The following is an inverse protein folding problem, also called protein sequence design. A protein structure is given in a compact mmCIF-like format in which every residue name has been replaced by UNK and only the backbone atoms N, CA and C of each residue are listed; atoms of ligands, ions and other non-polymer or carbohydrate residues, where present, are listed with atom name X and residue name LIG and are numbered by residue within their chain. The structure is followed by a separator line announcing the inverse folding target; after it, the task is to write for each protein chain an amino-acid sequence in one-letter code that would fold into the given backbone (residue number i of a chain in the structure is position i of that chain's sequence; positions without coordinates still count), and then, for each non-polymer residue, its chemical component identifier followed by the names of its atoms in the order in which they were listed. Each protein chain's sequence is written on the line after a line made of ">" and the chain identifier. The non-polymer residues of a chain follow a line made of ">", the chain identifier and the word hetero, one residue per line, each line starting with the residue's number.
data_IF_536537723583
#
_entry.id   IF_536537723583
#
_cell.length_a   1.000
_cell.length_b   1.000
_cell.length_c   1.000
_cell.angle_alpha   90.00
_cell.angle_beta   90.00
_cell.angle_gamma   90.00
#
_symmetry.space_group_name_H-M   'P 1'
#
loop_
_entity.id
_entity.type
_entity.pdbx_description
1 polymer ?
#
# COMPACT_ATOMS: atom_id res chain seq x y z
N UNK A 1 -14.85 -32.43 19.98
CA UNK A 1 -13.56 -32.27 18.61
C UNK A 1 -13.62 -31.17 17.44
N UNK A 2 -14.40 -30.63 17.74
CA UNK A 2 -14.46 -29.48 16.54
C UNK A 2 -14.62 -27.92 17.36
N UNK A 3 -14.75 -27.53 18.05
CA UNK A 3 -14.48 -26.04 19.08
C UNK A 3 -12.49 -25.89 19.25
N UNK A 4 -12.04 -27.06 19.03
CA UNK A 4 -10.55 -26.19 19.41
C UNK A 4 -9.73 -26.36 17.96
N UNK A 5 -10.25 -26.96 16.86
CA UNK A 5 -9.76 -26.55 15.60
C UNK A 5 -10.48 -25.02 14.79
N UNK A 6 -11.51 -24.93 15.37
CA UNK A 6 -12.18 -23.26 14.71
C UNK A 6 -11.27 -22.33 15.43
N UNK A 7 -11.08 -22.99 16.85
CA UNK A 7 -10.39 -21.66 17.42
C UNK A 7 -8.72 -21.50 16.75
N UNK A 8 -8.14 -22.66 16.34
CA UNK A 8 -6.83 -22.67 15.90
C UNK A 8 -6.79 -21.92 14.15
N UNK A 9 -7.59 -21.85 13.57
CA UNK A 9 -8.05 -21.24 12.57
C UNK A 9 -7.83 -19.82 12.21
N UNK A 10 -8.31 -19.53 13.73
CA UNK A 10 -8.99 -18.43 14.30
C UNK A 10 -7.68 -17.63 14.24
N UNK A 11 -6.86 -18.43 14.76
CA UNK A 11 -5.65 -18.00 15.52
C UNK A 11 -4.16 -17.42 14.74
N UNK A 12 -4.51 -18.61 13.54
CA UNK A 12 -3.73 -18.69 12.50
C UNK A 12 -3.64 -17.36 11.43
N UNK A 13 -4.95 -16.83 11.31
CA UNK A 13 -5.35 -15.71 10.33
C UNK A 13 -4.90 -14.33 11.59
N UNK A 14 -4.52 -14.44 12.57
CA UNK A 14 -4.19 -13.03 13.29
C UNK A 14 -2.64 -12.93 13.05
N UNK A 15 -1.90 -13.80 12.65
CA UNK A 15 -0.22 -14.01 12.45
C UNK A 15 0.21 -13.22 11.01
N UNK A 16 -0.91 -12.89 9.90
CA UNK A 16 -0.69 -12.13 8.61
C UNK A 16 -0.98 -10.70 8.74
N UNK A 17 0.50 -10.54 9.82
CA UNK A 17 1.09 -8.81 9.92
C UNK A 17 1.18 -8.30 8.61
N UNK A 18 0.39 -7.25 7.97
CA UNK A 18 0.68 -6.18 7.02
C UNK A 18 2.10 -5.74 7.14
N UNK A 19 3.41 -6.62 6.47
CA UNK A 19 4.14 -6.06 5.86
C UNK A 19 3.38 -4.90 5.44
N UNK A 20 3.57 -3.45 5.57
CA UNK A 20 3.56 -2.41 4.54
C UNK A 20 4.05 -1.99 3.80
N UNK A 21 4.77 -2.82 2.56
CA UNK A 21 6.08 -2.32 1.48
C UNK A 21 5.25 -0.53 1.18
N UNK A 22 5.96 0.25 1.49
CA UNK A 22 6.35 1.27 1.03
C UNK A 22 6.89 1.55 -0.33
N UNK A 23 6.32 1.83 -1.19
CA UNK A 23 6.51 1.88 -2.81
C UNK A 23 6.86 3.27 -2.69
N UNK A 24 7.79 3.59 -4.35
CA UNK A 24 8.06 4.63 -4.32
C UNK A 24 6.49 5.09 -5.40
N UNK A 25 6.20 6.72 -5.16
CA UNK A 25 5.47 7.19 -6.07
C UNK A 25 5.35 6.73 -7.56
N UNK A 26 7.29 7.15 -7.85
CA UNK A 26 7.66 7.21 -8.98
C UNK A 26 7.59 5.88 -9.62
N UNK A 27 7.69 4.69 -8.95
CA UNK A 27 7.59 3.00 -9.50
C UNK A 27 5.66 2.96 -10.29
N UNK A 28 4.52 3.86 -9.82
CA UNK A 28 3.65 3.82 -10.24
C UNK A 28 3.23 4.35 -11.55
N UNK A 29 2.41 3.82 -12.41
CA UNK A 29 2.14 4.78 -13.64
C UNK A 29 0.86 4.90 -13.55
N UNK A 30 0.49 5.92 -14.46
CA UNK A 30 -1.15 6.34 -14.32
C UNK A 30 -1.93 5.78 -15.55
N UNK A 31 -3.11 4.85 -15.39
CA UNK A 31 -3.93 4.63 -16.70
C UNK A 31 -5.44 5.17 -15.93
N UNK A 32 -6.01 5.88 -17.11
CA UNK A 32 -7.32 6.30 -17.03
C UNK A 32 -7.78 7.10 -15.62
N UNK A 33 -6.28 7.38 -15.18
CA UNK A 33 -6.34 8.85 -13.37
C UNK A 33 -6.47 7.43 -12.38
N UNK A 34 -5.83 6.28 -12.48
CA UNK A 34 -5.97 5.76 -11.42
C UNK A 34 -4.44 5.09 -11.70
N UNK A 35 -4.18 4.97 -9.96
CA UNK A 35 -2.60 3.93 -10.16
C UNK A 35 -2.62 3.05 -10.63
N UNK A 36 -1.04 2.76 -10.95
CA UNK A 36 -1.16 0.99 -10.94
C UNK A 36 0.52 0.72 -10.73
N UNK A 37 0.81 -0.66 -10.10
CA UNK A 37 1.83 -1.00 -10.00
C UNK A 37 2.52 -1.19 -11.49
N UNK A 38 3.64 -1.05 -12.39
CA UNK A 38 4.21 -1.75 -13.55
C UNK A 38 3.92 -2.81 -13.65
N UNK A 39 3.15 -3.81 -14.65
CA UNK A 39 2.69 -4.63 -15.07
C UNK A 39 1.31 -5.15 -13.93
N UNK A 40 0.89 -4.86 -13.38
CA UNK A 40 -0.08 -4.30 -12.62
C UNK A 40 -1.61 -4.65 -13.59
N UNK A 41 -2.62 -5.67 -13.53
CA UNK A 41 -3.72 -5.16 -14.32
C UNK A 41 -4.56 -4.77 -13.04
N UNK A 42 -4.42 -4.29 -12.09
CA UNK A 42 -5.32 -4.26 -10.86
C UNK A 42 -4.71 -2.95 -10.20
N UNK A 43 -5.17 -1.62 -9.90
CA UNK A 43 -5.40 -0.34 -9.90
C UNK A 43 -4.79 -0.38 -8.29
N UNK A 44 -3.68 0.22 -8.04
CA UNK A 44 -3.34 -0.15 -6.53
C UNK A 44 -3.31 0.29 -5.39
N UNK A 45 -3.27 -0.31 -4.36
CA UNK A 45 -3.82 -0.34 -3.22
C UNK A 45 -2.33 -0.63 -2.02
N UNK A 46 -1.88 1.02 -1.25
CA UNK A 46 -1.51 0.52 0.00
C UNK A 46 -0.51 2.00 -0.47
N UNK A 47 0.58 1.88 0.55
CA UNK A 47 1.17 3.10 1.19
C UNK A 47 2.38 3.55 0.53
N UNK A 48 2.28 4.97 -0.17
CA UNK A 48 3.85 5.16 -0.81
C UNK A 48 4.38 6.36 -0.45
N UNK A 49 5.52 6.49 -0.75
CA UNK A 49 6.73 8.05 -0.74
C UNK A 49 7.12 8.32 -1.54
N UNK A 50 7.65 9.47 -2.04
CA UNK A 50 8.67 9.69 -3.18
C UNK A 50 9.90 10.16 -1.99
N UNK A 51 10.92 10.63 -2.62
CA UNK A 51 12.02 11.42 -1.88
C UNK A 51 12.53 12.35 -3.50
N UNK A 52 13.01 13.32 -2.17
CA UNK A 52 14.21 14.26 -3.55
C UNK A 52 15.67 13.49 -3.54
N UNK A 53 15.94 14.07 -4.73
CA UNK A 53 17.50 13.74 -5.00
C UNK A 53 18.26 14.05 -3.52
N UNK A 54 17.90 14.46 -2.69
CA UNK A 54 18.71 14.55 -1.33
C UNK A 54 18.40 13.64 -0.50
N UNK A 55 17.70 12.23 -0.61
CA UNK A 55 16.91 11.58 0.20
C UNK A 55 16.40 12.03 1.22
N UNK A 56 15.92 12.91 1.00
CA UNK A 56 14.22 13.67 2.35
C UNK A 56 12.96 13.39 1.31
N UNK A 57 12.09 12.83 2.26
CA UNK A 57 10.86 12.83 1.58
C UNK A 57 10.12 13.86 0.75
N UNK A 58 9.65 14.01 0.06
CA UNK A 58 8.98 14.88 -1.21
C UNK A 58 7.90 14.83 -0.93
N UNK A 59 6.94 13.45 -0.81
CA UNK A 59 5.63 12.92 -0.55
C UNK A 59 5.47 11.96 0.29
N UNK A 60 4.23 11.94 0.76
CA UNK A 60 3.92 10.36 1.54
C UNK A 60 2.25 10.49 1.35
N UNK A 61 2.07 9.22 1.57
CA UNK A 61 0.57 8.95 1.10
C UNK A 61 -0.22 7.88 0.78
N UNK A 62 -1.22 7.30 0.53
CA UNK A 62 -1.97 6.28 0.33
C UNK A 62 -3.06 6.06 -0.67
N UNK A 63 -2.46 5.34 -1.31
CA UNK A 63 -3.65 4.74 -2.46
C UNK A 63 -4.88 3.74 -2.39
N UNK A 64 -5.94 3.72 -2.43
CA UNK A 64 -6.85 2.88 -2.84
C UNK A 64 -7.57 3.14 -4.26
N UNK A 65 -7.72 1.45 -4.53
CA UNK A 65 -8.65 1.03 -5.79
C UNK A 65 -7.73 2.12 -6.48
N UNK A 66 -6.31 2.85 -6.89
CA UNK A 66 -5.41 3.94 -7.46
C UNK A 66 -5.66 4.93 -7.14
N UNK A 67 -6.58 5.27 -6.26
CA UNK A 67 -7.18 6.38 -5.73
C UNK A 67 -6.17 7.29 -4.55
N UNK A 68 -6.33 8.52 -4.64
CA UNK A 68 -5.54 8.76 -3.25
C UNK A 68 -6.37 9.02 -1.99
N UNK A 69 -5.98 8.64 -0.93
CA UNK A 69 -7.18 7.90 0.10
C UNK A 69 -6.17 8.46 1.70
N UNK A 70 -6.71 9.03 2.47
CA UNK A 70 -6.79 9.82 3.72
C UNK A 70 -5.59 10.84 3.20
N UNK A 71 -4.61 11.15 4.20
CA UNK A 71 -3.65 12.45 4.43
C UNK A 71 -2.48 12.81 3.42
N UNK A 72 -2.43 13.03 2.59
CA UNK A 72 -1.48 13.66 1.74
C UNK A 72 -0.20 14.35 2.31
N UNK A 73 1.05 14.58 2.46
CA UNK A 73 1.96 15.20 3.26
C UNK A 73 2.70 15.28 1.82
N UNK A 74 2.58 16.41 1.53
CA UNK A 74 4.07 17.26 0.57
C UNK A 74 4.83 18.15 1.40
N UNK A 75 6.06 17.52 0.96
CA UNK A 75 7.70 18.45 2.00
C UNK A 75 7.85 19.23 0.70
N UNK A 76 8.42 20.51 1.17
CA UNK A 76 9.44 21.54 0.12
C UNK A 76 10.35 21.94 0.42
#
# INVERSE_FOLDING_TARGET
>A
MKLTNTLYILTLMLLIGCSSNVIDEDDLIEKASLKYLNNNDEPYTGAISSKFENGKNKIIGQYKDGKRVGSWTFFL
#
